data_IF_562095835360
#
_entry.id   IF_562095835360
#
_cell.length_a   1.000
_cell.length_b   1.000
_cell.length_c   1.000
_cell.angle_alpha   90.00
_cell.angle_beta   90.00
_cell.angle_gamma   90.00
#
_symmetry.space_group_name_H-M   'P 1'
#
loop_
_entity.id
_entity.type
_entity.pdbx_description
1 polymer ?
#
# COMPACT_ATOMS: atom_id res chain seq x y z
N UNK A 1 13.09 -46.05 -8.63
CA UNK A 1 12.13 -45.91 -7.68
C UNK A 1 11.97 -45.00 -6.68
N UNK A 2 12.68 -43.92 -6.17
CA UNK A 2 11.94 -42.57 -5.64
C UNK A 2 12.47 -41.38 -5.89
N UNK A 3 12.89 -41.34 -7.34
CA UNK A 3 12.90 -39.51 -8.09
C UNK A 3 11.21 -39.16 -8.01
N UNK A 4 10.80 -40.47 -8.28
CA UNK A 4 9.09 -39.53 -8.86
C UNK A 4 8.64 -39.18 -7.96
N UNK A 5 8.43 -39.78 -6.31
CA UNK A 5 8.01 -39.11 -4.93
C UNK A 5 8.31 -37.47 -4.98
N UNK A 6 9.62 -37.24 -5.26
CA UNK A 6 9.84 -36.01 -4.60
C UNK A 6 9.50 -35.08 -6.06
N UNK A 7 9.55 -35.47 -7.26
CA UNK A 7 8.95 -34.54 -8.42
C UNK A 7 7.31 -33.87 -8.30
N UNK A 8 6.56 -34.90 -8.05
CA UNK A 8 5.28 -34.56 -7.74
C UNK A 8 4.78 -33.78 -6.36
N UNK A 9 5.73 -33.57 -5.44
CA UNK A 9 5.32 -32.30 -4.36
C UNK A 9 5.64 -31.80 -4.60
N UNK A 10 6.41 -31.21 -5.64
CA UNK A 10 7.08 -29.56 -5.63
C UNK A 10 6.34 -29.20 -6.43
N UNK A 11 5.29 -29.38 -7.13
CA UNK A 11 4.51 -28.54 -8.57
C UNK A 11 3.40 -27.59 -7.40
N UNK A 12 2.44 -28.10 -6.21
CA UNK A 12 1.51 -27.43 -5.85
C UNK A 12 1.94 -26.35 -4.97
N UNK A 13 2.86 -25.14 -4.66
CA UNK A 13 2.68 -24.57 -4.27
C UNK A 13 3.22 -23.26 -4.62
N UNK A 14 3.42 -23.15 -6.02
CA UNK A 14 3.88 -22.01 -6.76
C UNK A 14 2.64 -21.27 -7.39
N UNK A 15 1.62 -20.92 -6.73
CA UNK A 15 0.77 -19.80 -6.89
C UNK A 15 1.40 -18.46 -6.25
N UNK A 16 2.22 -17.87 -6.89
CA UNK A 16 2.95 -16.97 -6.87
C UNK A 16 2.11 -15.86 -6.75
N UNK A 17 1.92 -15.36 -5.70
CA UNK A 17 0.55 -14.18 -5.43
C UNK A 17 1.08 -12.87 -5.80
N UNK A 18 0.92 -12.55 -6.61
CA UNK A 18 1.22 -11.07 -7.28
C UNK A 18 0.27 -9.97 -6.86
N UNK A 19 0.92 -9.80 -5.57
CA UNK A 19 0.11 -8.29 -4.89
C UNK A 19 0.45 -7.04 -5.84
N UNK A 20 -0.76 -6.94 -6.66
CA UNK A 20 -0.89 -5.35 -6.65
C UNK A 20 -0.94 -4.69 -6.03
N UNK A 21 -0.10 -4.10 -5.28
CA UNK A 21 0.22 -2.95 -4.42
C UNK A 21 -0.67 -1.82 -5.49
N UNK A 22 -1.95 -1.42 -4.78
CA UNK A 22 -3.02 -0.32 -5.30
C UNK A 22 -2.41 0.83 -4.53
N UNK A 23 -2.32 1.98 -4.67
CA UNK A 23 -1.78 3.14 -4.35
C UNK A 23 -3.14 3.69 -3.62
N UNK A 24 -2.83 3.56 -1.87
CA UNK A 24 -4.15 3.94 -0.80
C UNK A 24 -4.78 5.27 -0.83
N UNK A 25 -5.97 5.48 -0.95
CA UNK A 25 -6.87 6.74 -0.48
C UNK A 25 -6.22 7.91 -0.17
N UNK A 26 -5.36 7.81 0.37
CA UNK A 26 -4.29 9.13 1.20
C UNK A 26 -2.93 8.67 1.87
N UNK A 27 -2.13 9.71 1.38
CA UNK A 27 -0.79 9.57 1.70
C UNK A 27 -0.57 10.71 3.05
N UNK A 28 -0.38 10.56 4.51
CA UNK A 28 -0.08 11.51 5.44
C UNK A 28 1.80 11.79 5.22
N UNK A 29 1.90 12.69 4.92
CA UNK A 29 3.47 13.03 4.36
C UNK A 29 4.19 13.31 6.22
N UNK A 30 5.43 13.20 5.99
CA UNK A 30 6.45 13.39 7.09
C UNK A 30 5.82 14.22 8.40
N UNK A 31 5.38 15.52 7.36
CA UNK A 31 4.90 16.60 7.79
C UNK A 31 3.73 16.75 8.51
N UNK A 32 3.06 15.55 8.67
CA UNK A 32 1.68 15.66 9.12
C UNK A 32 0.93 15.98 8.17
N UNK A 33 1.02 16.04 6.88
CA UNK A 33 -0.13 16.28 5.59
C UNK A 33 -0.75 15.71 5.10
N UNK A 34 -2.29 15.50 5.33
CA UNK A 34 -2.96 14.50 4.59
C UNK A 34 -2.94 14.74 2.84
N UNK A 35 -2.41 13.99 2.10
CA UNK A 35 -2.89 13.80 0.80
C UNK A 35 -3.78 12.79 0.37
N UNK A 36 -4.70 13.57 -0.53
CA UNK A 36 -6.06 12.72 -1.11
C UNK A 36 -5.78 12.75 -2.26
N UNK A 37 -6.09 10.69 -3.00
CA UNK A 37 -5.82 10.82 -4.22
C UNK A 37 -6.31 11.46 -5.12
N UNK A 38 -5.56 12.05 -6.74
CA UNK A 38 -6.15 13.36 -7.26
C UNK A 38 -6.19 14.61 -6.47
N UNK A 39 -5.21 15.18 -5.25
CA UNK A 39 -4.98 15.89 -5.23
C UNK A 39 -3.14 16.30 -5.62
N UNK A 40 -3.12 18.16 -5.67
CA UNK A 40 -1.95 18.35 -6.59
C UNK A 40 -0.58 17.64 -5.83
N UNK A 41 -0.73 17.59 -4.64
CA UNK A 41 0.86 16.76 -3.81
C UNK A 41 0.55 15.00 -3.71
N UNK A 42 -0.45 14.29 -4.19
CA UNK A 42 -0.82 13.22 -3.75
C UNK A 42 0.73 12.36 -4.33
N UNK A 43 0.81 12.58 -5.47
CA UNK A 43 2.03 12.13 -6.21
C UNK A 43 3.38 12.38 -5.91
N UNK A 44 3.34 13.81 -5.56
CA UNK A 44 4.83 13.82 -5.16
C UNK A 44 5.64 13.67 -3.50
N UNK A 45 3.91 13.17 -2.98
CA UNK A 45 4.71 12.68 -1.39
C UNK A 45 4.95 11.00 -1.50
N UNK A 46 5.85 11.07 -1.94
CA UNK A 46 6.83 9.59 -2.07
C UNK A 46 7.08 8.77 -0.99
N UNK A 47 7.33 9.73 0.19
CA UNK A 47 7.47 9.44 1.69
C UNK A 47 6.05 9.43 2.71
N UNK A 48 5.48 8.02 2.68
CA UNK A 48 4.38 8.27 3.19
C UNK A 48 3.75 7.25 4.68
N UNK A 49 2.77 7.70 5.22
CA UNK A 49 1.76 7.04 5.93
C UNK A 49 0.34 6.56 5.07
N UNK A 50 0.36 5.37 4.51
CA UNK A 50 -1.07 5.01 4.09
C UNK A 50 -2.29 5.42 5.06
N UNK A 51 -3.48 5.99 4.57
CA UNK A 51 -4.59 5.69 5.38
C UNK A 51 -5.62 5.55 3.89
N UNK A 52 -6.90 4.40 4.71
CA UNK A 52 -8.38 4.50 4.10
C UNK A 52 -9.47 5.58 3.30
N UNK A 53 -9.03 6.71 4.03
CA UNK A 53 -9.62 7.59 4.16
C UNK A 53 -9.12 9.19 5.13
N UNK A 54 -9.38 10.38 4.14
CA UNK A 54 -8.98 11.69 4.87
C UNK A 54 -9.78 11.52 6.19
N UNK A 55 -10.80 11.27 6.82
CA UNK A 55 -11.05 10.94 8.04
C UNK A 55 -10.06 10.29 9.03
N UNK A 56 -9.52 8.93 8.61
CA UNK A 56 -8.77 8.59 9.12
C UNK A 56 -7.46 9.01 9.33
N UNK A 57 -7.02 9.63 8.61
CA UNK A 57 -5.45 10.23 8.32
C UNK A 57 -5.60 11.56 9.50
N UNK A 58 -7.02 12.30 9.19
CA UNK A 58 -7.03 13.62 10.15
C UNK A 58 -7.10 12.78 12.13
N UNK A 59 -7.90 11.93 11.91
CA UNK A 59 -7.90 11.04 13.66
C UNK A 59 -6.59 10.56 13.82
N UNK A 60 -5.40 10.46 13.17
CA UNK A 60 -4.45 10.08 13.35
C UNK A 60 -3.53 11.13 14.07
N UNK A 61 -4.15 12.23 13.80
CA UNK A 61 -3.19 13.83 14.27
C UNK A 61 -2.85 14.19 12.95
N UNK A 62 -3.07 13.62 11.73
CA UNK A 62 -3.06 14.48 10.52
C UNK A 62 -3.50 16.06 9.83
N UNK A 63 -3.16 16.39 9.38
CA UNK A 63 -3.72 18.02 9.02
C UNK A 63 -3.97 17.82 7.48
N UNK A 64 -5.02 19.02 7.14
CA UNK A 64 -5.70 18.93 5.74
C UNK A 64 -4.73 20.02 4.80
N UNK A 65 -4.40 19.81 3.90
CA UNK A 65 -3.55 20.79 3.27
C UNK A 65 -3.97 22.55 2.81
N UNK A 66 -2.91 23.47 3.32
CA UNK A 66 -3.61 24.52 3.31
C UNK A 66 -3.66 25.19 2.13
N UNK A 67 -4.68 26.07 1.72
CA UNK A 67 -4.86 26.13 0.02
C UNK A 67 -3.89 27.46 -0.18
#
# INVERSE_FOLDING_TARGET
MKAVKWVLGCCLMLVCAIALAAEPPVKKSRNGICHPKGGTYYSRTKYYEPYDSMQACLDSGGRAPKR
#
